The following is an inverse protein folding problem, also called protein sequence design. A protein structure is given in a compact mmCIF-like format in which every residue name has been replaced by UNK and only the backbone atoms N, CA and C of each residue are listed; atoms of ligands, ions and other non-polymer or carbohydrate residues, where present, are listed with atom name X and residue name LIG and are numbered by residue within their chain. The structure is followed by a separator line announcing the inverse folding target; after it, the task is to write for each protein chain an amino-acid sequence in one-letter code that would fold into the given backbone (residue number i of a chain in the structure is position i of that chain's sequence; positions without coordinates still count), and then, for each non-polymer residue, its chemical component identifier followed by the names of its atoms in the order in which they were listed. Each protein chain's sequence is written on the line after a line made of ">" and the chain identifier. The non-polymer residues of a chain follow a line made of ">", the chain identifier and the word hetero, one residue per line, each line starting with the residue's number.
data_IF_607714859841
#
_entry.id   IF_607714859841
#
_cell.length_a   1.000
_cell.length_b   1.000
_cell.length_c   1.000
_cell.angle_alpha   90.00
_cell.angle_beta   90.00
_cell.angle_gamma   90.00
#
_symmetry.space_group_name_H-M   'P 1'
#
loop_
_entity.id
_entity.type
_entity.pdbx_description
1 polymer ?
#
# COMPACT_ATOMS: atom_id res chain seq x y z
N UNK A 1 -24.09 5.19 10.72
CA UNK A 1 -23.25 3.95 11.13
C UNK A 1 -21.85 4.07 10.36
N UNK A 2 -21.66 3.93 8.81
CA UNK A 2 -20.33 4.09 8.62
C UNK A 2 -19.72 5.62 8.65
N UNK A 3 -20.14 6.08 8.35
CA UNK A 3 -19.55 8.06 9.01
C UNK A 3 -18.98 8.18 10.46
N UNK A 4 -19.76 7.62 11.09
CA UNK A 4 -19.76 7.37 12.83
C UNK A 4 -18.62 6.51 13.34
N UNK A 5 -18.47 5.63 12.32
CA UNK A 5 -16.78 4.67 12.22
C UNK A 5 -15.72 5.26 12.13
N UNK A 6 -15.76 5.94 10.98
CA UNK A 6 -14.76 7.01 9.78
C UNK A 6 -14.61 7.78 11.08
N UNK A 7 -15.43 9.00 11.76
CA UNK A 7 -15.10 9.84 12.91
C UNK A 7 -14.51 9.16 13.90
N UNK A 8 -14.83 8.12 14.33
CA UNK A 8 -14.27 7.45 15.78
C UNK A 8 -13.00 6.61 15.30
N UNK A 9 -12.65 6.67 13.74
CA UNK A 9 -11.06 6.31 13.52
C UNK A 9 -10.46 7.38 13.55
N UNK A 10 -10.95 8.14 12.80
CA UNK A 10 -10.05 9.70 12.65
C UNK A 10 -10.12 10.21 14.15
N UNK A 11 -10.61 10.22 15.59
CA UNK A 11 -10.39 10.85 16.79
C UNK A 11 -9.16 9.44 17.30
N UNK A 12 -9.52 8.27 17.16
CA UNK A 12 -8.45 6.89 17.98
C UNK A 12 -7.29 6.97 16.89
N UNK A 13 -7.21 7.81 15.61
CA UNK A 13 -6.12 6.95 14.53
C UNK A 13 -4.50 6.90 15.37
N UNK A 14 -4.69 7.99 16.42
CA UNK A 14 -2.97 7.70 17.50
C UNK A 14 -2.85 6.61 17.81
N UNK A 15 -3.53 6.15 19.11
CA UNK A 15 -3.53 5.33 19.36
C UNK A 15 -3.54 3.98 18.98
N UNK A 16 -4.37 3.75 17.87
CA UNK A 16 -4.50 2.64 17.23
C UNK A 16 -3.17 2.37 16.39
N UNK A 17 -2.53 3.31 15.90
CA UNK A 17 -1.40 3.64 14.85
C UNK A 17 -0.02 3.22 15.80
N UNK A 18 -0.62 3.77 17.04
CA UNK A 18 0.66 3.13 18.23
C UNK A 18 0.76 1.69 18.28
N UNK A 19 -0.70 1.34 18.77
CA UNK A 19 -0.65 -0.23 19.23
C UNK A 19 -0.61 -1.06 17.63
N UNK A 20 -0.57 -0.60 16.80
CA UNK A 20 -0.17 -1.15 15.66
C UNK A 20 1.35 -1.53 15.43
N UNK A 21 2.63 -0.91 15.62
CA UNK A 21 3.31 -0.54 15.88
C UNK A 21 4.21 -1.23 16.99
N UNK A 22 3.26 -1.77 17.80
CA UNK A 22 3.69 -1.98 19.03
C UNK A 22 4.76 -3.16 19.41
N UNK A 23 5.87 -3.44 20.34
CA UNK A 23 6.06 -4.59 20.61
C UNK A 23 5.70 -5.94 21.33
N UNK A 24 4.42 -5.42 21.56
CA UNK A 24 3.15 -6.10 22.18
C UNK A 24 2.83 -6.99 21.30
N UNK A 25 3.26 -8.16 20.15
CA UNK A 25 2.79 -9.19 19.13
C UNK A 25 1.70 -9.20 19.56
N UNK A 26 0.65 -9.68 20.67
CA UNK A 26 -1.06 -9.76 20.13
C UNK A 26 -1.54 -8.56 20.10
N UNK A 27 -1.75 -7.48 20.83
CA UNK A 27 -1.93 -6.05 20.34
C UNK A 27 -1.75 -5.69 19.29
N UNK A 28 -0.76 -5.26 18.26
CA UNK A 28 -0.18 -5.01 17.29
C UNK A 28 -1.00 -5.85 15.82
N UNK A 29 -1.35 -7.17 16.13
CA UNK A 29 -2.05 -8.34 16.13
C UNK A 29 -3.75 -8.22 15.74
N UNK A 30 -4.24 -7.42 17.37
CA UNK A 30 -5.36 -6.93 16.91
C UNK A 30 -5.89 -6.03 16.15
N UNK A 31 -5.08 -5.11 16.21
CA UNK A 31 -5.03 -3.83 15.49
C UNK A 31 -5.59 -4.01 13.96
N UNK A 32 -4.32 -4.98 13.42
CA UNK A 32 -3.94 -5.33 11.99
C UNK A 32 -5.69 -5.84 11.34
N UNK A 33 -5.76 -7.11 12.41
CA UNK A 33 -6.89 -7.89 12.22
C UNK A 33 -8.47 -7.09 12.35
N UNK A 34 -8.44 -5.82 13.09
CA UNK A 34 -9.36 -5.12 13.30
C UNK A 34 -9.49 -4.30 11.62
N UNK A 35 -8.07 -3.90 11.19
CA UNK A 35 -8.25 -3.15 10.17
C UNK A 35 -8.17 -4.20 8.79
N UNK A 36 -7.85 -5.51 9.11
CA UNK A 36 -8.48 -5.99 7.99
C UNK A 36 -9.84 -6.60 7.67
N UNK A 37 -10.89 -6.33 8.73
CA UNK A 37 -12.31 -6.29 9.05
C UNK A 37 -12.46 -5.65 8.70
N UNK A 38 -12.37 -3.95 8.62
CA UNK A 38 -12.63 -3.19 8.44
C UNK A 38 -13.01 -2.23 7.13
N UNK A 39 -11.69 -2.26 6.77
CA UNK A 39 -11.17 -2.01 5.43
C UNK A 39 -12.41 -2.74 4.85
N UNK A 40 -12.76 -3.61 4.07
CA UNK A 40 -13.25 -4.07 3.40
C UNK A 40 -14.85 -3.68 2.72
N UNK A 41 -15.09 -3.40 4.35
CA UNK A 41 -16.48 -2.91 4.56
C UNK A 41 -16.54 -1.19 4.01
N UNK A 42 -15.92 -0.51 4.42
CA UNK A 42 -15.20 0.56 4.21
C UNK A 42 -15.17 0.81 2.55
N UNK A 43 -14.44 -0.22 1.81
CA UNK A 43 -14.29 -0.20 0.54
C UNK A 43 -13.91 1.55 0.10
N UNK A 44 -14.53 2.30 -1.11
CA UNK A 44 -14.04 3.84 -0.93
C UNK A 44 -14.13 4.31 0.22
N UNK A 45 -15.36 4.66 0.70
CA UNK A 45 -15.16 5.57 2.04
C UNK A 45 -13.77 5.47 2.67
N UNK A 46 -12.88 4.55 2.94
CA UNK A 46 -11.66 4.27 3.39
C UNK A 46 -10.99 5.36 3.63
N UNK A 47 -10.96 6.05 2.47
CA UNK A 47 -10.04 7.03 1.65
C UNK A 47 -9.73 8.19 2.70
N UNK A 48 -10.35 9.03 4.02
CA UNK A 48 -10.34 9.96 4.89
C UNK A 48 -9.14 9.22 5.66
N UNK A 49 -9.21 7.70 5.82
CA UNK A 49 -8.10 7.07 6.46
C UNK A 49 -7.00 6.92 6.06
N UNK A 50 -6.59 6.63 4.71
CA UNK A 50 -5.45 5.86 3.91
C UNK A 50 -4.27 6.97 4.90
N UNK A 51 -4.51 8.55 4.72
CA UNK A 51 -3.17 8.96 5.45
C UNK A 51 -2.77 8.42 6.75
N UNK A 52 -3.83 7.99 7.63
CA UNK A 52 -3.50 7.78 8.80
C UNK A 52 -2.81 6.45 9.13
N UNK A 53 -3.49 5.17 8.18
CA UNK A 53 -3.19 3.94 8.97
C UNK A 53 -1.63 3.49 7.77
N UNK A 54 -2.14 3.94 6.24
CA UNK A 54 -1.31 2.89 5.34
C UNK A 54 0.35 3.28 5.12
N UNK A 55 0.83 4.62 5.84
CA UNK A 55 2.32 5.04 6.33
C UNK A 55 2.56 4.43 7.11
N UNK A 56 1.56 3.82 8.34
CA UNK A 56 1.92 3.20 9.62
C UNK A 56 2.34 1.33 9.10
N UNK A 57 1.67 1.20 8.54
CA UNK A 57 1.59 -0.03 7.64
C UNK A 57 2.41 -0.81 6.73
N UNK A 58 3.09 0.66 6.12
CA UNK A 58 4.32 0.33 5.07
C UNK A 58 5.25 0.52 5.92
N UNK A 59 5.44 1.15 7.29
CA UNK A 59 6.46 1.27 7.98
C UNK A 59 6.87 -0.44 9.26
N UNK A 60 5.61 -0.95 9.30
CA UNK A 60 5.42 -1.97 9.97
C UNK A 60 5.97 -3.21 9.23
N UNK A 61 5.88 -3.15 7.42
CA UNK A 61 6.16 -4.38 6.67
C UNK A 61 7.68 -3.95 6.29
N UNK A 62 8.43 -2.80 7.01
CA UNK A 62 9.98 -2.28 6.84
C UNK A 62 10.71 -3.09 8.46
N UNK A 63 9.97 -3.78 8.66
CA UNK A 63 10.59 -4.55 10.63
C UNK A 63 11.70 -5.46 10.04
N UNK A 64 12.57 -5.74 11.09
CA UNK A 64 12.64 -7.19 10.61
C UNK A 64 12.24 -8.41 11.09
N UNK A 65 11.36 -8.22 12.35
CA UNK A 65 10.22 -9.67 12.81
C UNK A 65 9.62 -9.81 11.51
N UNK A 66 9.81 -10.85 10.64
CA UNK A 66 8.66 -11.61 9.88
C UNK A 66 7.28 -11.86 10.52
N UNK A 67 7.07 -11.94 11.66
CA UNK A 67 5.81 -12.15 12.30
C UNK A 67 5.25 -10.68 11.95
N UNK A 68 5.94 -9.37 12.29
CA UNK A 68 5.17 -7.88 12.22
C UNK A 68 5.14 -7.79 10.27
N UNK A 69 6.15 -8.03 9.70
CA UNK A 69 5.86 -8.35 8.45
C UNK A 69 4.77 -9.00 7.46
N UNK A 70 4.84 -10.43 7.84
CA UNK A 70 3.66 -10.84 6.75
C UNK A 70 2.49 -10.00 7.38
N UNK A 71 2.34 -9.70 8.65
CA UNK A 71 0.83 -9.51 9.00
C UNK A 71 0.54 -7.90 8.25
N UNK A 72 1.74 -7.12 8.21
CA UNK A 72 1.52 -5.57 7.43
C UNK A 72 1.14 -5.62 6.01
N UNK A 73 2.03 -6.86 5.30
CA UNK A 73 1.45 -7.29 3.86
C UNK A 73 0.41 -7.87 3.92
N UNK A 74 0.08 -8.74 4.63
CA UNK A 74 -1.44 -9.17 4.53
C UNK A 74 -2.52 -8.06 4.79
N UNK A 75 -2.37 -7.07 5.37
CA UNK A 75 -3.50 -5.82 5.90
C UNK A 75 -2.68 -4.93 4.77
N UNK A 76 -2.03 -4.80 4.42
CA UNK A 76 -1.79 -4.13 3.06
C UNK A 76 -2.27 -4.48 2.01
N UNK A 77 -2.43 -5.69 1.85
CA UNK A 77 -2.44 -6.39 0.73
C UNK A 77 -4.28 -6.86 0.76
N UNK A 78 -5.12 -6.33 1.67
CA UNK A 78 -6.18 -6.66 2.19
C UNK A 78 -7.30 -4.66 1.81
N UNK A 79 -6.41 -4.12 2.55
CA UNK A 79 -6.72 -2.50 1.74
C UNK A 79 -6.71 -1.96 0.47
N UNK A 80 -5.61 -2.64 -0.39
CA UNK A 80 -5.20 -2.74 -1.85
C UNK A 80 -6.24 -3.52 -2.58
N UNK A 81 -6.90 -4.20 -1.89
CA UNK A 81 -7.84 -5.31 -2.57
C UNK A 81 -8.83 -4.69 -2.59
N UNK A 82 -9.39 -4.56 -1.88
CA UNK A 82 -10.92 -3.67 -1.60
C UNK A 82 -11.01 -2.28 -1.58
N UNK A 83 -9.90 -1.75 -1.54
CA UNK A 83 -10.34 0.13 -1.25
C UNK A 83 -9.15 0.72 -2.45
N UNK A 84 -9.96 0.13 -3.64
CA UNK A 84 -9.61 0.94 -4.95
C UNK A 84 -9.06 2.81 -4.85
N UNK A 85 -8.26 3.10 -3.85
CA UNK A 85 -7.91 4.55 -3.77
C UNK A 85 -6.91 5.04 -4.23
N UNK A 86 -6.92 6.11 -5.29
CA UNK A 86 -5.70 7.03 -5.72
C UNK A 86 -4.83 7.13 -4.97
N UNK A 87 -5.05 7.50 -3.71
CA UNK A 87 -4.76 8.17 -2.45
C UNK A 87 -3.38 7.40 -1.92
N UNK A 88 -3.65 6.20 -2.54
CA UNK A 88 -2.53 5.06 -1.77
C UNK A 88 -1.47 4.76 -2.93
N UNK A 89 -1.69 5.44 -4.15
CA UNK A 89 -0.65 5.00 -4.62
C UNK A 89 0.29 5.99 -4.26
N UNK A 90 0.43 7.32 -3.87
CA UNK A 90 1.63 8.11 -3.56
C UNK A 90 2.11 7.38 -2.22
N UNK A 91 1.98 6.89 -1.33
CA UNK A 91 1.98 6.22 -0.51
C UNK A 91 2.99 4.98 -0.51
N UNK A 92 2.81 4.34 -1.50
CA UNK A 92 3.13 3.43 -2.07
C UNK A 92 4.86 3.65 -2.87
N UNK A 93 4.75 4.59 -3.57
CA UNK A 93 5.69 5.39 -4.11
C UNK A 93 6.80 5.83 -3.50
N UNK A 94 6.26 6.34 -2.33
CA UNK A 94 7.23 6.88 -0.80
C UNK A 94 8.02 5.96 -0.01
N UNK A 95 6.80 4.35 -0.15
CA UNK A 95 7.74 3.53 0.28
C UNK A 95 8.92 2.91 -0.58
N UNK A 96 8.54 3.23 -1.85
CA UNK A 96 9.79 2.34 -2.89
C UNK A 96 11.07 3.11 -2.51
N UNK A 97 10.60 4.66 -2.69
CA UNK A 97 11.44 6.03 -2.88
C UNK A 97 12.58 5.96 -1.53
N UNK A 98 11.59 6.10 -0.27
CA UNK A 98 12.29 6.47 0.96
C UNK A 98 12.98 5.67 2.23
N UNK A 99 12.05 4.33 1.81
CA UNK A 99 12.49 2.58 2.54
C UNK A 99 14.51 2.82 2.37
N UNK A 100 15.27 2.77 3.55
CA UNK A 100 16.07 2.09 3.61
C UNK A 100 16.25 0.83 3.57
N UNK A 101 15.06 -0.19 4.47
CA UNK A 101 15.47 -1.44 3.65
C UNK A 101 14.78 -2.00 2.78
N UNK A 102 14.92 -3.12 2.22
CA UNK A 102 14.74 -3.97 1.37
C UNK A 102 13.18 -4.56 1.06
N UNK A 103 12.85 -4.92 2.30
CA UNK A 103 11.74 -5.41 2.68
C UNK A 103 10.18 -4.02 2.77
N UNK A 104 10.73 -2.97 2.83
CA UNK A 104 10.10 -2.06 2.49
C UNK A 104 9.74 -1.66 0.94
N UNK A 105 11.12 -1.23 0.53
CA UNK A 105 10.51 -1.39 -1.00
C UNK A 105 9.86 -2.23 -1.58
N UNK A 106 9.87 -3.63 -1.02
CA UNK A 106 9.54 -5.11 -1.47
C UNK A 106 8.38 -4.77 -0.90
N UNK A 107 7.12 -4.16 -0.30
CA UNK A 107 5.81 -3.75 0.26
C UNK A 107 5.78 -2.80 -1.03
N UNK A 108 6.26 -1.77 -0.95
CA UNK A 108 5.87 -0.42 -1.93
C UNK A 108 5.55 -1.25 -3.36
N UNK A 109 6.59 -1.80 -4.01
CA UNK A 109 6.55 -2.73 -5.29
C UNK A 109 5.49 -3.57 -5.37
N UNK A 110 5.13 -4.53 -4.43
CA UNK A 110 4.10 -5.35 -4.33
C UNK A 110 2.39 -4.69 -4.02
N UNK A 111 2.69 -3.59 -3.51
CA UNK A 111 1.25 -2.81 -3.42
C UNK A 111 1.04 -2.02 -4.97
N UNK A 112 1.92 -1.56 -5.34
CA UNK A 112 1.71 -1.29 -6.83
C UNK A 112 1.51 -2.02 -7.94
N UNK A 113 1.60 -3.62 -7.76
CA UNK A 113 2.09 -4.31 -8.57
C UNK A 113 -0.20 -5.09 -8.26
N UNK A 114 -0.11 -5.00 -7.26
CA UNK A 114 -1.34 -5.50 -6.72
C UNK A 114 -2.66 -4.58 -6.95
N UNK A 115 -2.39 -3.03 -7.30
CA UNK A 115 -2.63 -2.10 -7.49
C UNK A 115 -3.39 -2.28 -9.14
N UNK A 116 -2.42 -2.48 -9.96
CA UNK A 116 -2.44 -2.38 -11.34
C UNK A 116 -3.10 -3.67 -12.02
N UNK A 117 -3.12 -4.97 -10.80
CA UNK A 117 -4.17 -5.77 -11.41
C UNK A 117 -4.84 -6.01 -10.68
N UNK A 118 -5.89 -4.78 -9.90
CA UNK A 118 -7.08 -5.54 -8.87
C UNK A 118 -8.11 -3.72 -9.64
N UNK A 119 -7.15 -2.75 -9.58
CA UNK A 119 -8.12 -1.51 -10.09
C UNK A 119 -8.63 -1.50 -11.75
N UNK A 120 -9.55 -0.59 -11.78
CA UNK A 120 -9.98 0.74 -13.01
C UNK A 120 -8.78 1.44 -13.22
N UNK A 121 -8.31 1.03 -13.93
CA UNK A 121 -7.25 2.65 -14.01
C UNK A 121 -7.67 3.33 -15.25
N UNK A 122 -8.71 2.79 -16.04
CA UNK A 122 -9.35 3.58 -16.55
C UNK A 122 -10.43 5.00 -16.51
N UNK A 123 -10.94 4.71 -14.91
CA UNK A 123 -11.28 6.10 -14.12
C UNK A 123 -10.66 7.38 -13.89
N UNK A 124 -10.97 8.56 -13.77
CA UNK A 124 -10.49 9.66 -12.99
C UNK A 124 -11.08 9.03 -11.82
N UNK A 125 -10.27 8.89 -10.97
CA UNK A 125 -9.04 9.91 -9.87
C UNK A 125 -7.61 9.37 -10.78
N UNK A 126 -7.84 8.26 -10.98
CA UNK A 126 -6.74 6.58 -11.18
C UNK A 126 -6.14 7.20 -12.33
N UNK A 127 -6.29 7.46 -13.30
CA UNK A 127 -5.37 8.16 -14.68
C UNK A 127 -4.21 9.36 -13.96
N UNK A 128 -4.34 10.03 -13.25
CA UNK A 128 -3.79 11.04 -12.62
C UNK A 128 -2.60 10.06 -11.65
N UNK A 129 -2.39 9.19 -11.44
CA UNK A 129 -1.30 8.31 -10.49
C UNK A 129 -0.88 7.44 -11.65
N UNK A 130 -1.06 7.61 -12.98
CA UNK A 130 -0.06 6.80 -13.76
C UNK A 130 1.46 7.11 -13.65
N UNK A 131 1.87 8.46 -13.52
CA UNK A 131 2.72 9.21 -13.45
C UNK A 131 3.46 8.86 -12.53
N UNK A 132 3.21 8.35 -11.09
CA UNK A 132 3.62 7.71 -9.93
C UNK A 132 4.21 6.34 -10.13
N UNK A 133 3.34 5.65 -10.90
CA UNK A 133 3.50 4.53 -11.02
C UNK A 133 4.83 4.45 -11.84
N UNK A 134 4.76 5.26 -13.24
CA UNK A 134 6.27 5.32 -14.03
C UNK A 134 7.42 6.15 -12.93
N UNK A 135 7.10 6.90 -12.30
CA UNK A 135 8.18 6.44 -11.06
C UNK A 135 8.76 5.95 -10.39
N UNK A 136 7.62 5.04 -9.95
CA UNK A 136 8.20 4.21 -9.21
C UNK A 136 8.53 3.00 -10.14
N UNK A 137 8.78 2.38 -11.56
CA UNK A 137 9.24 1.70 -11.98
C UNK A 137 10.48 2.47 -12.64
N UNK A 138 10.75 3.69 -13.09
CA UNK A 138 12.14 3.85 -13.35
C UNK A 138 12.99 4.14 -11.66
N UNK A 139 12.86 4.31 -10.52
CA UNK A 139 13.43 3.78 -8.72
C UNK A 139 13.65 2.30 -9.11
N UNK A 140 12.50 1.37 -9.03
CA UNK A 140 12.57 -0.01 -8.83
C UNK A 140 13.42 -0.64 -10.16
N UNK A 141 13.27 -0.25 -10.94
CA UNK A 141 13.82 -1.19 -12.63
C UNK A 141 15.46 -0.93 -12.16
N UNK A 142 16.30 -0.14 -11.23
CA UNK A 142 17.38 0.14 -10.87
C UNK A 142 17.77 -0.19 -9.68
N UNK A 143 16.99 -0.87 -8.66
CA UNK A 143 17.18 -1.19 -7.76
C UNK A 143 18.27 -1.98 -7.38
N UNK A 144 19.11 -1.90 -6.41
CA UNK A 144 20.18 -2.86 -5.65
C UNK A 144 20.17 -3.96 -5.41
N UNK A 145 19.07 -4.17 -5.05
CA UNK A 145 18.21 -5.48 -4.66
C UNK A 145 17.67 -6.01 -6.02
N UNK A 146 17.81 -7.42 -6.24
CA UNK A 146 17.78 -8.32 -7.22
C UNK A 146 15.87 -8.26 -7.59
N UNK A 147 15.35 -8.64 -6.02
CA UNK A 147 14.00 -8.91 -5.51
C UNK A 147 13.08 -7.80 -6.03
N UNK A 148 13.84 -6.59 -5.63
CA UNK A 148 12.88 -5.67 -5.78
C UNK A 148 13.18 -4.88 -7.45
N UNK A 149 14.16 -5.48 -8.12
CA UNK A 149 14.19 -5.45 -9.72
C UNK A 149 13.40 -6.47 -10.29
N UNK A 150 12.89 -7.85 -9.75
CA UNK A 150 11.84 -9.09 -10.43
C UNK A 150 10.70 -8.39 -10.59
N UNK A 151 10.02 -7.34 -9.13
CA UNK A 151 9.32 -7.04 -9.15
C UNK A 151 8.42 -5.82 -10.18
N UNK A 152 9.84 -5.08 -10.03
CA UNK A 152 9.73 -4.04 -10.86
C UNK A 152 9.11 -4.49 -12.88
N UNK A 153 9.62 -5.65 -13.14
CA UNK A 153 9.30 -6.22 -14.18
C UNK A 153 8.47 -6.76 -14.33
N UNK A 154 7.34 -7.39 -13.49
CA UNK A 154 5.96 -7.85 -13.39
C UNK A 154 5.41 -6.42 -13.46
N UNK A 155 5.39 -5.37 -12.86
CA UNK A 155 5.00 -4.39 -12.76
C UNK A 155 5.01 -3.96 -14.03
N UNK A 156 6.03 -3.65 -15.23
CA UNK A 156 6.32 -3.02 -16.30
C UNK A 156 5.20 -4.20 -16.97
N UNK A 157 5.06 -4.94 -16.92
CA UNK A 157 4.49 -6.07 -17.63
C UNK A 157 2.64 -6.02 -17.44
N UNK A 158 2.60 -5.34 -15.96
CA UNK A 158 1.07 -5.38 -15.99
C UNK A 158 1.37 -3.88 -16.51
N UNK A 159 1.89 -2.60 -16.45
CA UNK A 159 1.96 -1.63 -17.23
C UNK A 159 1.68 -1.27 -18.76
N UNK A 160 2.26 -2.06 -19.27
CA UNK A 160 2.07 -2.59 -20.56
C UNK A 160 1.02 -2.76 -21.07
N UNK A 161 0.53 -3.89 -20.78
CA UNK A 161 -0.78 -4.31 -21.07
C UNK A 161 -2.16 -3.38 -20.55
N UNK A 162 -2.24 -2.14 -19.50
CA UNK A 162 -2.93 -1.54 -19.49
C UNK A 162 -2.86 -0.51 -20.30
N UNK A 163 -1.53 0.05 -20.01
CA UNK A 163 -1.36 1.70 -20.40
C UNK A 163 -0.56 1.29 -22.33
N UNK A 164 -0.83 0.39 -23.41
CA UNK A 164 0.39 0.10 -24.56
C UNK A 164 0.44 1.50 -25.20
N UNK A 165 -0.62 2.49 -24.97
CA UNK A 165 -0.37 4.12 -26.03
C UNK A 165 0.99 4.66 -25.57
N UNK A 166 1.44 4.54 -23.81
CA UNK A 166 2.71 5.12 -22.90
C UNK A 166 3.32 4.22 -23.21
N UNK A 167 4.13 3.81 -24.31
CA UNK A 167 5.37 3.12 -24.66
C UNK A 167 6.48 3.73 -24.93
N UNK A 168 5.46 4.95 -26.51
CA UNK A 168 6.28 5.24 -27.69
C UNK A 168 6.53 6.33 -26.99
N UNK A 169 6.40 7.12 -25.85
CA UNK A 169 6.82 8.26 -24.88
C UNK A 169 8.11 8.16 -24.16
#
# INVERSE_FOLDING_TARGET
>A
FEKEIIDGLKVLHRPISSAMVSERTRLSAAVLDFLNITAPRLGPKFEPLVPLFVPSILRLSSRTNKVYVSRAEKTLAMIITYCPLPAIVPQLLIACKESKVVTGRIAGAEGVLRALNKWDWTQNPMKAKIGDIEDMLRLTGKDKDPTVRQLSRKIFDAYKALFPDRLDE
#
